data_IF_338436180806
#
_entry.id   IF_338436180806
#
_cell.length_a   1.000
_cell.length_b   1.000
_cell.length_c   1.000
_cell.angle_alpha   90.00
_cell.angle_beta   90.00
_cell.angle_gamma   90.00
#
_symmetry.space_group_name_H-M   'P 1'
#
loop_
_entity.id
_entity.type
_entity.pdbx_description
1 polymer ?
#
# COMPACT_ATOMS: atom_id res chain seq x y z
N UNK A 1 13.83 16.86 -41.53
CA UNK A 1 14.21 15.67 -40.32
C UNK A 1 13.76 16.46 -39.08
N UNK A 2 12.45 17.17 -38.90
CA UNK A 2 12.05 18.15 -37.95
C UNK A 2 11.04 17.76 -37.05
N UNK A 3 10.31 17.00 -38.04
CA UNK A 3 8.89 16.42 -37.14
C UNK A 3 8.83 15.15 -36.69
N UNK A 4 9.84 14.25 -36.79
CA UNK A 4 10.29 13.13 -35.84
C UNK A 4 10.72 13.22 -34.36
N UNK A 5 11.32 14.33 -34.38
CA UNK A 5 11.91 14.54 -33.08
C UNK A 5 10.87 15.06 -32.00
N UNK A 6 9.76 15.29 -32.15
CA UNK A 6 8.46 15.94 -32.02
C UNK A 6 7.61 15.07 -31.44
N UNK A 7 7.74 13.37 -31.86
CA UNK A 7 6.72 12.43 -31.83
C UNK A 7 7.54 11.78 -30.80
N UNK A 8 8.58 11.41 -30.54
CA UNK A 8 9.36 10.41 -29.48
C UNK A 8 9.18 11.38 -28.40
N UNK A 9 9.16 12.42 -28.42
CA UNK A 9 8.76 13.21 -27.39
C UNK A 9 7.73 13.31 -26.36
N UNK A 10 6.62 12.87 -27.34
CA UNK A 10 5.68 12.82 -27.06
C UNK A 10 4.96 11.52 -25.68
N UNK A 11 5.83 10.50 -26.69
CA UNK A 11 5.71 8.78 -25.79
C UNK A 11 6.17 8.75 -24.24
N UNK A 12 6.90 9.89 -24.32
CA UNK A 12 7.88 9.98 -22.71
C UNK A 12 7.20 10.33 -21.52
N UNK A 13 6.10 10.34 -21.70
CA UNK A 13 4.87 11.11 -20.64
C UNK A 13 4.35 9.89 -19.68
N UNK A 14 4.71 8.84 -20.46
CA UNK A 14 3.58 7.67 -19.78
C UNK A 14 3.77 6.77 -18.70
N UNK A 15 4.33 7.51 -17.87
CA UNK A 15 4.61 7.02 -16.63
C UNK A 15 4.88 7.26 -15.34
N UNK A 16 4.82 8.26 -14.72
CA UNK A 16 5.39 8.82 -13.44
C UNK A 16 4.32 9.34 -12.43
N UNK A 17 3.11 8.44 -13.03
CA UNK A 17 1.74 8.61 -11.54
C UNK A 17 1.02 7.38 -11.71
N UNK A 18 2.16 6.58 -11.29
CA UNK A 18 1.67 5.31 -10.15
C UNK A 18 1.39 5.93 -8.99
N UNK A 19 0.04 5.27 -8.68
CA UNK A 19 0.00 5.65 -7.34
C UNK A 19 0.38 6.18 -6.33
N UNK A 20 0.95 7.37 -5.98
CA UNK A 20 1.72 7.48 -4.41
C UNK A 20 2.96 6.86 -4.33
N UNK A 21 3.51 5.98 -5.24
CA UNK A 21 5.16 6.08 -5.39
C UNK A 21 4.56 3.97 -4.84
N UNK A 22 5.46 3.03 -5.03
CA UNK A 22 5.56 1.69 -4.74
C UNK A 22 5.19 2.19 -3.13
N UNK A 23 4.54 0.32 -2.33
CA UNK A 23 4.55 0.08 -1.09
C UNK A 23 5.40 -1.26 -1.11
N UNK A 24 6.50 -1.22 -0.15
CA UNK A 24 6.85 -1.90 0.09
C UNK A 24 7.37 -2.45 1.73
N UNK A 25 7.06 -3.63 2.00
CA UNK A 25 6.58 -4.53 3.35
C UNK A 25 7.64 -5.17 3.31
N UNK A 26 9.11 -5.34 3.93
CA UNK A 26 9.77 -6.12 4.07
C UNK A 26 9.26 -6.70 5.56
N UNK A 27 9.21 -7.85 6.01
CA UNK A 27 9.27 -8.52 7.52
C UNK A 27 10.68 -9.10 7.81
N UNK A 28 11.52 -8.74 8.59
CA UNK A 28 12.63 -9.38 8.60
C UNK A 28 12.61 -10.15 9.61
N UNK A 29 11.33 -9.95 10.65
CA UNK A 29 11.33 -11.17 11.42
C UNK A 29 11.61 -12.73 11.21
N UNK A 30 12.18 -13.65 12.47
CA UNK A 30 12.23 -14.82 12.01
C UNK A 30 10.99 -15.45 12.43
N UNK A 31 10.36 -14.94 13.27
CA UNK A 31 9.61 -15.97 14.18
C UNK A 31 8.34 -15.64 13.94
N UNK A 32 7.71 -14.49 12.90
CA UNK A 32 6.17 -13.88 12.74
C UNK A 32 5.94 -13.49 11.44
N UNK A 33 5.14 -14.06 11.10
CA UNK A 33 4.44 -14.07 10.25
C UNK A 33 3.30 -12.26 10.10
N UNK A 34 3.63 -11.36 9.00
CA UNK A 34 2.69 -10.30 8.94
C UNK A 34 1.50 -10.60 8.47
N UNK A 35 0.46 -10.17 9.31
CA UNK A 35 -1.08 -10.33 8.54
C UNK A 35 -1.64 -8.80 8.48
N UNK A 36 -2.15 -8.77 7.65
CA UNK A 36 -2.50 -6.86 7.69
C UNK A 36 -3.50 -6.38 6.47
N UNK A 37 -3.91 -5.38 6.29
CA UNK A 37 -4.68 -4.79 6.06
C UNK A 37 -3.95 -3.41 5.68
N UNK A 38 -3.60 -3.10 4.16
CA UNK A 38 -2.86 -1.92 3.74
C UNK A 38 -4.52 -1.05 2.87
N UNK A 39 -4.02 0.04 3.28
CA UNK A 39 -4.91 1.52 3.15
C UNK A 39 -3.79 2.29 2.43
N UNK A 40 -4.53 3.10 1.42
CA UNK A 40 -4.05 4.30 0.87
C UNK A 40 -5.11 5.05 0.48
N UNK A 41 -5.04 6.39 0.67
CA UNK A 41 -6.09 7.64 0.46
C UNK A 41 -5.57 8.74 0.26
N UNK A 42 -6.37 9.80 -0.36
CA UNK A 42 -6.07 11.08 -0.63
C UNK A 42 -5.63 11.55 0.24
N UNK A 43 -4.17 12.89 0.57
CA UNK A 43 -3.88 13.24 1.91
C UNK A 43 -3.89 14.80 1.39
N UNK A 44 -3.78 14.97 0.34
CA UNK A 44 -4.44 16.45 -0.09
C UNK A 44 -5.39 17.30 -0.40
N UNK A 45 -6.59 16.39 -0.69
CA UNK A 45 -7.90 16.73 -0.94
C UNK A 45 -8.91 16.20 -0.17
N UNK A 46 -8.59 15.94 1.22
CA UNK A 46 -9.22 15.40 2.48
C UNK A 46 -9.07 13.46 1.91
N UNK A 47 -10.18 12.74 2.74
CA UNK A 47 -9.36 11.46 3.01
C UNK A 47 -10.13 10.34 2.14
N UNK A 48 -10.81 11.10 0.68
CA UNK A 48 -11.29 10.35 -0.05
C UNK A 48 -10.68 10.51 -1.60
N UNK A 49 -10.20 9.47 -2.17
CA UNK A 49 -10.72 7.83 -1.96
C UNK A 49 -10.14 7.31 -1.76
N UNK A 50 -10.66 6.25 -0.77
CA UNK A 50 -10.32 5.32 0.48
C UNK A 50 -10.03 3.76 -0.83
N UNK A 51 -9.07 3.95 -0.31
CA UNK A 51 -8.35 2.01 -0.90
C UNK A 51 -8.35 1.51 0.58
N UNK A 52 -8.58 0.41 0.70
CA UNK A 52 -7.85 -0.96 1.35
C UNK A 52 -8.07 -2.30 0.58
N UNK A 53 -7.13 -2.61 1.12
CA UNK A 53 -7.04 -4.62 0.50
C UNK A 53 -8.24 -5.45 1.68
N UNK A 54 -8.92 -6.15 0.79
CA UNK A 54 -10.35 -6.61 1.15
C UNK A 54 -10.07 -7.64 2.19
N UNK A 55 -11.05 -7.26 3.43
CA UNK A 55 -10.78 -8.18 4.55
C UNK A 55 -12.20 -9.47 4.01
N UNK A 56 -12.11 -10.37 4.54
CA UNK A 56 -11.21 -11.40 5.16
C UNK A 56 -9.53 -11.61 4.59
N UNK A 57 -9.45 -11.17 3.62
CA UNK A 57 -7.89 -11.87 3.05
C UNK A 57 -7.07 -10.65 3.33
N UNK A 58 -6.69 -11.08 4.66
CA UNK A 58 -5.26 -10.23 5.10
C UNK A 58 -4.18 -10.07 4.41
N UNK A 59 -3.30 -9.27 4.10
CA UNK A 59 -2.03 -9.90 3.12
C UNK A 59 -1.05 -10.66 4.71
N UNK A 60 -0.62 -11.43 4.19
CA UNK A 60 0.35 -12.39 4.55
C UNK A 60 1.36 -12.44 4.15
N UNK A 61 2.45 -11.90 5.17
CA UNK A 61 4.23 -11.31 4.50
C UNK A 61 4.58 -12.59 5.33
N UNK A 62 5.38 -13.63 5.29
CA UNK A 62 5.90 -14.76 5.83
C UNK A 62 7.35 -13.81 6.69
N UNK A 63 7.51 -14.58 7.67
CA UNK A 63 8.83 -14.27 8.27
C UNK A 63 10.24 -14.17 7.36
N UNK A 64 10.72 -13.08 7.25
CA UNK A 64 11.71 -12.70 6.24
C UNK A 64 11.25 -12.91 4.71
N UNK A 65 10.54 -12.53 4.54
CA UNK A 65 9.41 -12.07 3.38
C UNK A 65 9.47 -10.74 3.02
N UNK A 66 9.59 -9.90 1.65
CA UNK A 66 9.37 -9.21 1.39
C UNK A 66 8.22 -8.74 0.11
N UNK A 67 7.00 -8.15 0.07
CA UNK A 67 5.91 -8.00 -0.45
C UNK A 67 6.11 -6.69 -1.03
N UNK A 68 6.20 -6.35 -2.89
CA UNK A 68 5.91 -5.24 -2.91
C UNK A 68 4.40 -4.57 -3.89
N UNK A 69 4.21 -3.22 -3.87
CA UNK A 69 3.18 -3.37 -4.54
C UNK A 69 3.16 -2.25 -5.42
N UNK A 70 3.40 -2.28 -6.48
CA UNK A 70 3.85 -1.02 -7.58
C UNK A 70 2.41 -0.03 -7.83
N UNK A 71 1.50 -0.94 -7.82
CA UNK A 71 0.27 0.21 -7.33
C UNK A 71 -1.46 -0.90 -7.74
N UNK A 72 -2.14 -0.87 -7.08
CA UNK A 72 -3.31 -1.60 -7.11
C UNK A 72 -3.75 -2.61 -8.41
N UNK A 73 -3.66 -2.03 -9.58
CA UNK A 73 -3.47 -2.92 -10.51
C UNK A 73 -2.20 -4.07 -10.66
N UNK A 74 -1.17 -3.21 -11.10
CA UNK A 74 -0.02 -4.12 -11.83
C UNK A 74 1.01 -4.78 -10.66
N UNK A 75 0.87 -4.92 -9.33
CA UNK A 75 0.77 -5.59 -8.33
C UNK A 75 0.33 -6.96 -8.27
N UNK A 76 -0.98 -7.48 -8.75
CA UNK A 76 -1.76 -8.57 -9.09
C UNK A 76 -0.24 -9.68 -9.85
N UNK A 77 0.32 -9.22 -10.81
CA UNK A 77 1.32 -10.06 -11.62
C UNK A 77 2.33 -9.59 -10.85
N UNK A 78 3.05 -9.20 -10.24
CA UNK A 78 4.40 -8.65 -9.86
C UNK A 78 5.03 -8.79 -8.36
N UNK A 79 3.30 -8.98 -7.23
CA UNK A 79 4.42 -9.28 -6.39
C UNK A 79 4.03 -10.69 -5.73
N UNK A 80 4.75 -11.01 -5.10
CA UNK A 80 4.80 -12.37 -4.86
C UNK A 80 3.58 -12.77 -3.45
N UNK A 81 2.85 -11.44 -3.26
CA UNK A 81 1.95 -11.55 -2.21
C UNK A 81 0.89 -10.34 -2.45
N UNK A 82 0.08 -10.98 -3.83
CA UNK A 82 -0.93 -10.21 -4.70
C UNK A 82 -2.58 -9.85 -4.16
N UNK A 83 -2.76 -8.62 -4.06
CA UNK A 83 -4.45 -8.47 -3.62
C UNK A 83 -5.12 -8.52 -4.75
N UNK A 84 -6.21 -9.29 -4.50
CA UNK A 84 -7.22 -9.68 -5.93
C UNK A 84 -8.16 -8.75 -5.73
N UNK A 85 -8.61 -7.90 -4.95
CA UNK A 85 -9.78 -6.83 -4.56
C UNK A 85 -9.32 -5.84 -3.74
N UNK A 86 -9.48 -4.84 -3.93
CA UNK A 86 -9.71 -3.81 -3.33
C UNK A 86 -10.65 -2.50 -3.14
N UNK A 87 -11.30 -2.95 -1.49
CA UNK A 87 -12.25 -1.84 -1.21
C UNK A 87 -12.15 -0.32 -1.43
N UNK A 88 -12.86 0.26 -2.03
CA UNK A 88 -13.17 1.55 -2.31
C UNK A 88 -14.02 2.29 -2.34
N UNK A 89 -13.78 3.34 -0.94
CA UNK A 89 -14.63 4.20 -0.40
C UNK A 89 -13.97 5.95 -0.96
N UNK A 90 -15.49 6.20 -1.73
CA UNK A 90 -14.90 7.44 -2.96
C UNK A 90 -15.46 8.57 -2.23
N UNK A 91 -16.19 8.73 -1.03
CA UNK A 91 -17.07 9.91 -0.19
C UNK A 91 -17.43 9.81 0.91
N UNK A 92 -16.99 10.14 2.34
CA UNK A 92 -17.79 10.03 3.69
C UNK A 92 -19.24 9.32 3.31
N UNK A 93 -19.45 8.34 4.06
CA UNK A 93 -20.82 7.62 4.49
C UNK A 93 -21.02 6.97 3.02
N UNK A 94 -20.65 6.85 1.64
CA UNK A 94 -20.90 6.11 0.88
C UNK A 94 -20.34 4.28 1.15
N UNK A 95 -20.99 3.86 0.70
CA UNK A 95 -20.89 1.98 0.38
C UNK A 95 -19.38 1.72 -0.12
N UNK A 96 -18.45 0.65 -0.02
CA UNK A 96 -17.01 0.28 -0.44
C UNK A 96 -17.19 -0.81 -0.65
N UNK A 97 -17.79 -0.94 -2.37
CA UNK A 97 -17.71 -2.15 -3.33
C UNK A 97 -16.54 -2.70 -3.21
N UNK A 98 -16.24 -3.99 -3.01
CA UNK A 98 -15.11 -4.54 -3.54
C UNK A 98 -14.83 -4.48 -4.90
N UNK A 99 -13.45 -4.37 -5.68
CA UNK A 99 -13.20 -3.91 -6.81
C UNK A 99 -12.19 -4.65 -7.12
N UNK A 100 -11.97 -5.61 -8.39
CA UNK A 100 -11.48 -6.84 -8.52
C UNK A 100 -9.94 -5.68 -9.01
N UNK A 101 -8.86 -6.02 -9.04
CA UNK A 101 -7.59 -6.19 -9.20
C UNK A 101 -7.38 -5.24 -10.39
N UNK A 102 -8.05 -5.72 -11.58
CA UNK A 102 -8.17 -5.65 -12.85
C UNK A 102 -9.48 -4.37 -13.41
N UNK A 103 -10.07 -4.06 -12.12
CA UNK A 103 -11.26 -3.14 -12.62
C UNK A 103 -10.75 -1.65 -13.09
N UNK A 104 -11.25 -1.13 -14.11
CA UNK A 104 -10.98 0.03 -14.69
C UNK A 104 -10.92 1.09 -13.98
N UNK A 105 -11.54 1.35 -13.12
CA UNK A 105 -11.56 2.65 -12.14
C UNK A 105 -9.90 2.60 -11.18
N UNK A 106 -8.84 1.51 -11.20
CA UNK A 106 -8.17 1.34 -10.26
C UNK A 106 -6.77 0.80 -11.10
N UNK A 107 -6.31 1.26 -12.73
CA UNK A 107 -5.80 1.48 -13.51
C UNK A 107 -4.62 2.76 -13.18
N UNK A 108 -3.04 2.36 -13.28
CA UNK A 108 -2.37 3.32 -13.34
C UNK A 108 -2.80 4.51 -13.81
N UNK A 109 -2.64 5.54 -13.61
CA UNK A 109 -2.72 6.84 -14.10
C UNK A 109 -4.26 7.11 -14.05
N UNK A 110 -5.06 6.20 -13.54
CA UNK A 110 -6.70 6.55 -13.68
C UNK A 110 -6.94 8.01 -11.98
N UNK A 111 -7.99 8.58 -12.21
CA UNK A 111 -8.74 9.75 -10.97
C UNK A 111 -7.84 8.72 -9.53
N UNK A 112 -8.42 7.80 -9.33
CA UNK A 112 -8.34 6.99 -7.72
C UNK A 112 -6.80 7.24 -7.76
N UNK A 113 -6.00 6.44 -8.88
CA UNK A 113 -4.11 5.97 -8.70
C UNK A 113 -3.57 7.85 -8.44
N UNK A 114 -4.16 8.26 -9.21
CA UNK A 114 -3.44 10.13 -9.35
C UNK A 114 -3.61 10.71 -7.79
N UNK A 115 -4.54 10.28 -7.13
CA UNK A 115 -5.42 11.22 -6.08
C UNK A 115 -5.11 9.76 -4.48
N UNK A 116 -4.47 9.14 -4.90
CA UNK A 116 -3.86 8.45 -3.39
C UNK A 116 -2.81 8.28 -3.25
N UNK A 117 -2.27 7.43 -1.79
CA UNK A 117 -1.17 7.40 -1.93
C UNK A 117 -1.40 6.46 -0.47
N UNK A 118 -0.19 5.70 -0.40
CA UNK A 118 -0.03 4.62 0.66
C UNK A 118 -0.11 5.11 2.26
N UNK A 119 -0.84 4.89 2.95
CA UNK A 119 -0.98 5.77 4.25
C UNK A 119 -0.78 5.30 5.71
N UNK A 120 -1.23 3.92 5.22
CA UNK A 120 -1.32 3.15 6.60
C UNK A 120 -1.76 1.48 6.32
N UNK A 121 -1.18 1.00 7.69
CA UNK A 121 -1.96 -0.14 7.38
C UNK A 121 -2.02 -0.73 9.10
N UNK A 122 -3.18 -1.59 9.34
CA UNK A 122 -3.42 -2.32 9.98
C UNK A 122 -2.85 -3.70 10.71
N UNK A 123 -2.18 -4.16 11.07
CA UNK A 123 -1.34 -5.46 11.63
C UNK A 123 -1.97 -6.56 12.48
N UNK A 124 -1.29 -7.34 12.53
CA UNK A 124 -1.34 -8.35 13.69
C UNK A 124 -0.30 -9.41 13.50
N UNK A 125 0.67 -9.53 14.36
CA UNK A 125 1.72 -10.60 13.94
C UNK A 125 1.30 -11.78 14.34
N UNK A 126 1.46 -12.99 13.31
CA UNK A 126 1.45 -14.12 13.62
C UNK A 126 2.55 -14.97 14.50
N UNK A 127 2.30 -16.30 14.91
CA UNK A 127 3.78 -17.03 15.04
C UNK A 127 3.80 -17.90 13.37
N UNK A 128 5.58 -17.72 13.04
CA UNK A 128 5.62 -18.32 11.94
C UNK A 128 5.03 -19.51 11.31
N UNK A 129 4.18 -19.78 10.24
CA UNK A 129 3.78 -20.84 9.78
C UNK A 129 2.27 -21.04 10.17
N UNK A 130 1.74 -20.55 11.29
CA UNK A 130 0.15 -20.86 12.04
C UNK A 130 -0.64 -20.19 12.41
N UNK A 131 -1.48 -20.51 12.18
CA UNK A 131 -2.86 -19.24 12.94
C UNK A 131 -3.02 -18.27 14.38
N UNK A 132 -1.78 -19.08 15.03
CA UNK A 132 -2.04 -18.59 16.51
C UNK A 132 -1.16 -16.50 16.43
N UNK A 133 -2.12 -16.15 16.63
CA UNK A 133 -1.59 -14.63 16.91
C UNK A 133 -0.70 -13.85 18.01
N UNK A 134 0.07 -13.33 17.64
CA UNK A 134 1.34 -12.53 18.93
C UNK A 134 0.26 -11.61 19.60
N UNK A 135 0.05 -11.95 20.47
CA UNK A 135 -1.02 -10.97 21.23
C UNK A 135 -0.97 -9.57 21.36
N UNK A 136 0.34 -9.13 21.82
CA UNK A 136 1.07 -7.66 22.16
C UNK A 136 1.97 -7.27 20.65
N UNK A 137 1.98 -7.79 19.43
CA UNK A 137 2.75 -7.29 18.31
C UNK A 137 1.84 -7.18 16.77
N UNK A 138 0.65 -6.19 17.43
CA UNK A 138 0.36 -5.89 16.88
C UNK A 138 -0.26 -3.96 16.93
N UNK A 139 -1.52 -3.72 15.62
CA UNK A 139 -1.64 -2.24 15.77
C UNK A 139 -2.34 -1.53 14.75
N UNK A 140 -2.33 -0.40 14.18
CA UNK A 140 -2.11 0.32 13.30
C UNK A 140 -1.14 1.26 13.79
N UNK A 141 -0.52 1.45 11.80
CA UNK A 141 1.14 2.07 11.37
C UNK A 141 1.07 2.91 10.21
N UNK A 142 1.57 3.66 9.99
CA UNK A 142 1.14 4.75 8.70
C UNK A 142 2.13 6.22 8.84
N UNK A 143 2.32 6.86 7.76
CA UNK A 143 2.22 7.93 7.74
C UNK A 143 1.52 8.67 9.01
N UNK A 144 1.05 9.29 9.72
CA UNK A 144 0.38 10.08 10.24
C UNK A 144 0.04 11.30 9.25
N UNK A 145 -1.47 11.81 8.92
CA UNK A 145 -1.64 11.98 7.69
C UNK A 145 -3.46 12.72 8.14
N UNK A 146 -3.18 13.72 9.35
CA UNK A 146 -4.82 14.48 9.57
C UNK A 146 -5.76 14.75 8.30
N UNK A 147 -6.75 14.69 7.91
CA UNK A 147 -7.46 13.77 9.03
C UNK A 147 -7.72 12.63 8.38
N UNK A 148 -6.92 12.06 8.16
CA UNK A 148 -7.60 10.83 7.66
C UNK A 148 -7.02 9.53 8.18
N UNK A 149 -5.94 9.74 8.92
CA UNK A 149 -5.43 8.88 9.92
C UNK A 149 -4.61 9.36 10.80
N UNK A 150 -4.62 9.03 12.10
CA UNK A 150 -3.38 9.15 13.02
C UNK A 150 -2.72 7.85 13.78
N UNK A 151 -2.30 6.91 12.50
CA UNK A 151 -0.95 6.23 12.87
C UNK A 151 -0.20 6.60 13.04
N UNK A 152 0.53 5.87 14.06
CA UNK A 152 1.99 6.49 14.37
C UNK A 152 2.86 6.11 13.18
N UNK A 153 3.86 6.09 13.28
CA UNK A 153 4.83 5.73 11.89
C UNK A 153 5.87 4.39 12.34
N UNK A 154 5.84 4.22 14.36
CA UNK A 154 6.70 3.25 14.80
C UNK A 154 5.62 2.67 15.94
N UNK A 155 5.77 1.31 15.71
CA UNK A 155 5.57 0.15 17.11
C UNK A 155 6.42 -0.45 17.41
N UNK A 156 6.59 -0.38 18.46
CA UNK A 156 7.85 -0.88 19.29
C UNK A 156 7.10 -1.85 20.60
N UNK A 157 7.55 -2.76 20.66
CA UNK A 157 6.91 -4.14 21.78
C UNK A 157 8.26 -4.82 22.28
N UNK A 158 7.72 -5.65 22.85
CA UNK A 158 9.13 -6.67 23.44
C UNK A 158 9.19 -7.15 22.04
N UNK A 159 8.55 -8.18 21.43
CA UNK A 159 8.26 -8.86 20.35
C UNK A 159 9.03 -8.58 18.77
N UNK A 160 9.62 -7.32 19.04
CA UNK A 160 9.71 -6.67 17.44
C UNK A 160 9.46 -5.33 17.65
N UNK A 161 9.91 -4.49 16.72
CA UNK A 161 9.38 -3.72 15.67
C UNK A 161 8.56 -3.13 14.74
N UNK A 162 7.99 -2.03 14.57
CA UNK A 162 7.55 -1.87 13.13
C UNK A 162 7.93 -0.34 12.87
N UNK A 163 8.11 0.10 11.71
CA UNK A 163 8.22 1.32 10.59
C UNK A 163 7.57 1.55 9.56
N UNK A 164 6.97 2.96 9.39
CA UNK A 164 6.29 3.13 8.17
C UNK A 164 7.40 4.81 8.20
N UNK A 165 7.86 4.59 6.51
CA UNK A 165 8.60 6.22 6.37
C UNK A 165 7.89 5.77 4.53
N UNK A 166 8.24 6.94 3.99
CA UNK A 166 8.43 7.58 2.78
C UNK A 166 9.64 8.16 2.38
N UNK A 167 10.16 7.51 1.36
CA UNK A 167 11.55 7.90 0.28
C UNK A 167 10.93 8.46 -1.00
N UNK A 168 11.35 9.94 -1.01
CA UNK A 168 11.08 10.40 -2.33
C UNK A 168 13.02 10.57 -2.69
N UNK A 169 12.91 10.35 -4.10
CA UNK A 169 14.30 10.17 -4.59
C UNK A 169 14.30 10.92 -6.32
N UNK A 170 14.73 11.93 -6.28
CA UNK A 170 13.70 12.42 -8.00
C UNK A 170 12.07 12.43 -8.04
N UNK A 171 11.69 11.77 -9.30
CA UNK A 171 10.25 11.77 -9.26
C UNK A 171 10.17 10.16 -8.80
N UNK A 172 10.69 9.30 -8.00
CA UNK A 172 10.00 8.30 -7.64
C UNK A 172 9.70 8.64 -6.50
N UNK A 173 8.74 7.69 -6.03
CA UNK A 173 8.31 7.45 -4.32
C UNK A 173 8.75 6.50 -4.00
N UNK A 174 8.76 6.33 -2.75
CA UNK A 174 8.42 4.83 -2.29
C UNK A 174 8.56 5.01 -0.78
N UNK A 175 7.08 4.19 -0.50
CA UNK A 175 6.70 3.75 1.04
C UNK A 175 7.20 2.53 1.21
N UNK A 176 8.45 2.19 3.08
CA UNK A 176 8.01 1.45 3.31
C UNK A 176 7.32 1.00 4.91
N UNK A 177 7.20 -0.44 4.84
CA UNK A 177 6.51 -1.14 5.97
C UNK A 177 8.05 -1.89 6.44
N UNK A 178 8.57 -1.70 7.33
CA UNK A 178 9.62 -2.50 7.63
C UNK A 178 9.35 -2.95 8.90
N UNK A 179 9.17 -4.67 8.92
CA UNK A 179 8.91 -5.21 10.84
C UNK A 179 10.02 -6.12 11.06
N UNK A 180 10.83 -5.94 11.79
CA UNK A 180 12.17 -6.49 12.64
C UNK A 180 11.62 -6.86 13.81
#
# INVERSE_FOLDING_TARGET
MKKLLLLLGMCSLSSAYAQGGMLIIQNFTTNYDFHGTIYANNTLGGCYPMISSRDPDAIVIPAGATAKYENYRDQFNTSSYPVSMWNVTLSPGSSSPPRLWSHGSLIPGGVISNNTQWSMSKFQMYHAGTSVPETYFNGDIGGTALPCNTAPDTVTTAWGDAKWFTITSGADVYTYLIIQ
#
